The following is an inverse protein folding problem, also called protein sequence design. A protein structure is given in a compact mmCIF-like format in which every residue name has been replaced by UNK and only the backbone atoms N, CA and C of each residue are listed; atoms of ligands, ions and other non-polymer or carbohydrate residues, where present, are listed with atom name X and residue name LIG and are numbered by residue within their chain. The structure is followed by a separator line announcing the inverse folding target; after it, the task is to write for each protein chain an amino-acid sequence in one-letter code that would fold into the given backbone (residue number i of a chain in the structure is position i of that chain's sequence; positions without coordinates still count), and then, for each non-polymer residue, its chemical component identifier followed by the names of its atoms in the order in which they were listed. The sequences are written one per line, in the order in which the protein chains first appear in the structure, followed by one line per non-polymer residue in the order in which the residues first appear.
data_IF_517767623551
#
_entry.id   IF_517767623551
#
_cell.length_a   1.000
_cell.length_b   1.000
_cell.length_c   1.000
_cell.angle_alpha   90.00
_cell.angle_beta   90.00
_cell.angle_gamma   90.00
#
_symmetry.space_group_name_H-M   'P 1'
#
loop_
_entity.id
_entity.type
_entity.pdbx_description
1 polymer ?
#
# COMPACT_ATOMS: atom_id res chain seq x y z
N UNK A 1 4.21 8.60 11.37
CA UNK A 1 3.32 7.73 9.94
C UNK A 1 4.86 6.80 9.34
N UNK A 2 4.28 5.67 9.01
CA UNK A 2 5.19 4.61 8.28
C UNK A 2 4.63 4.84 6.49
N UNK A 3 5.15 4.45 5.67
CA UNK A 3 4.56 3.58 4.53
C UNK A 3 4.63 2.10 4.25
N UNK A 4 4.11 1.98 3.39
CA UNK A 4 4.41 0.43 2.79
C UNK A 4 4.31 0.33 1.11
N UNK A 5 5.09 0.48 1.19
CA UNK A 5 5.39 0.40 -0.21
C UNK A 5 5.26 -1.16 -1.10
N UNK A 6 4.19 -1.33 -2.34
CA UNK A 6 4.74 -2.52 -2.74
C UNK A 6 5.02 -2.69 -4.29
N UNK A 7 5.78 -3.02 -4.69
CA UNK A 7 6.26 -2.99 -5.94
C UNK A 7 6.13 -4.38 -6.67
N UNK A 8 5.65 -4.38 -7.62
CA UNK A 8 5.53 -5.61 -8.66
C UNK A 8 5.89 -5.37 -10.41
N UNK A 9 6.19 -6.43 -10.71
CA UNK A 9 5.83 -6.57 -12.52
C UNK A 9 3.88 -6.91 -12.45
N UNK A 10 3.39 -6.48 -13.61
CA UNK A 10 2.22 -7.36 -13.71
C UNK A 10 2.74 -8.33 -14.84
N UNK A 11 1.90 -9.74 -14.33
CA UNK A 11 1.63 -10.58 -15.10
C UNK A 11 0.24 -10.84 -15.43
N UNK A 12 -0.49 -12.03 -15.17
CA UNK A 12 -1.81 -12.29 -16.19
C UNK A 12 -2.44 -11.41 -15.09
N UNK A 13 -3.84 -10.84 -14.46
CA UNK A 13 -4.82 -10.67 -14.04
C UNK A 13 -6.12 -11.53 -14.38
N UNK A 14 -6.72 -12.16 -13.34
CA UNK A 14 -7.79 -12.57 -13.57
C UNK A 14 -8.67 -12.15 -12.01
N UNK A 15 -10.02 -12.41 -12.60
CA UNK A 15 -11.54 -12.03 -11.89
C UNK A 15 -11.02 -12.10 -10.06
N UNK A 16 -10.20 -13.43 -10.05
CA UNK A 16 -9.78 -13.55 -8.40
C UNK A 16 -8.63 -12.97 -8.17
N UNK A 17 -7.99 -12.28 -9.19
CA UNK A 17 -6.56 -11.51 -8.30
C UNK A 17 -7.56 -9.93 -7.88
N UNK A 18 -8.36 -9.22 -9.17
CA UNK A 18 -9.37 -8.22 -9.13
C UNK A 18 -9.95 -7.90 -7.94
N UNK A 19 -10.95 -9.24 -7.42
CA UNK A 19 -11.32 -9.38 -6.33
C UNK A 19 -10.76 -9.38 -5.22
N UNK A 20 -9.84 -9.80 -4.60
CA UNK A 20 -8.80 -10.08 -3.63
C UNK A 20 -7.91 -8.54 -3.50
N UNK A 21 -7.87 -7.83 -4.79
CA UNK A 21 -7.12 -6.70 -4.72
C UNK A 21 -7.83 -5.78 -4.01
N UNK A 22 -9.34 -5.01 -4.68
CA UNK A 22 -10.44 -4.99 -4.14
C UNK A 22 -10.56 -4.73 -3.11
N UNK A 23 -10.83 -6.11 -2.65
CA UNK A 23 -11.31 -6.70 -0.95
C UNK A 23 -10.18 -5.92 -0.02
N UNK A 24 -8.51 -5.92 -0.32
CA UNK A 24 -7.31 -5.57 0.18
C UNK A 24 -7.55 -4.48 0.21
N UNK A 25 -7.25 -3.46 -0.40
CA UNK A 25 -7.53 -1.87 -0.45
C UNK A 25 -9.19 -0.85 0.26
N UNK A 26 -10.15 -1.66 0.09
CA UNK A 26 -10.85 -1.61 1.01
C UNK A 26 -10.78 -2.01 2.69
N UNK A 27 -10.38 -2.82 2.71
CA UNK A 27 -9.74 -3.44 4.00
C UNK A 27 -8.89 -2.38 4.69
N UNK A 28 -7.86 -1.68 3.46
CA UNK A 28 -6.59 -1.14 4.33
C UNK A 28 -7.39 0.54 4.50
N UNK A 29 -8.67 0.57 3.48
CA UNK A 29 -8.97 2.31 3.66
C UNK A 29 -9.71 2.01 5.32
N UNK A 30 -10.13 0.75 5.58
CA UNK A 30 -11.09 0.22 6.72
C UNK A 30 -10.35 0.38 7.85
N UNK A 31 -9.29 0.54 8.07
CA UNK A 31 -8.23 0.26 9.64
C UNK A 31 -8.66 1.81 9.98
N UNK A 32 -8.41 2.30 11.61
CA UNK A 32 -7.82 3.40 11.79
C UNK A 32 -5.97 3.20 11.78
N UNK A 33 -6.06 4.45 11.41
CA UNK A 33 -5.00 5.25 11.14
C UNK A 33 -4.24 5.15 9.74
N UNK A 34 -5.28 4.30 8.80
CA UNK A 34 -4.95 4.86 7.22
C UNK A 34 -4.82 6.26 6.69
N UNK A 35 -3.74 6.86 6.35
CA UNK A 35 -3.93 8.34 5.76
C UNK A 35 -4.12 8.55 4.65
N UNK A 36 -3.65 7.36 3.69
CA UNK A 36 -4.21 7.68 2.11
C UNK A 36 -3.35 6.29 1.01
N UNK A 37 -3.28 6.87 0.00
CA UNK A 37 -2.83 5.89 -1.14
C UNK A 37 -2.42 6.41 -2.23
N UNK A 38 -1.43 6.06 -2.82
CA UNK A 38 -0.53 6.25 -4.01
C UNK A 38 0.02 5.34 -5.49
N UNK A 39 -0.30 5.37 -6.00
CA UNK A 39 -0.36 4.52 -7.47
C UNK A 39 0.80 5.25 -8.37
N UNK A 40 1.76 4.55 -8.51
CA UNK A 40 2.83 5.15 -9.61
C UNK A 40 3.14 3.68 -10.79
N UNK A 41 2.90 4.02 -11.60
CA UNK A 41 3.63 2.80 -12.83
C UNK A 41 4.73 3.57 -13.59
N UNK A 42 5.34 2.61 -13.65
CA UNK A 42 6.61 2.53 -14.74
C UNK A 42 6.51 1.82 -16.10
N UNK A 43 5.72 2.28 -16.98
CA UNK A 43 5.19 1.75 -18.16
C UNK A 43 6.41 1.27 -19.13
N UNK A 44 7.69 1.86 -19.12
CA UNK A 44 9.07 1.04 -19.90
C UNK A 44 9.51 0.02 -19.36
N UNK A 45 9.44 -0.38 -17.61
CA UNK A 45 10.11 -1.08 -17.05
C UNK A 45 8.50 -2.29 -16.99
N UNK A 46 6.93 -2.29 -16.72
CA UNK A 46 6.38 -2.83 -16.59
C UNK A 46 6.09 -2.84 -15.30
N UNK A 47 6.54 -1.87 -14.54
CA UNK A 47 6.95 -2.10 -13.02
C UNK A 47 5.03 -1.13 -12.60
N UNK A 48 4.83 -1.72 -11.77
CA UNK A 48 4.03 -1.24 -10.41
C UNK A 48 4.07 -0.83 -9.10
N UNK A 49 3.50 0.47 -8.49
CA UNK A 49 3.83 0.45 -6.86
C UNK A 49 2.55 1.55 -6.56
N UNK A 50 2.80 0.05 -5.49
CA UNK A 50 1.18 1.02 -4.53
C UNK A 50 1.97 0.71 -3.30
N UNK A 51 1.51 2.26 -2.63
CA UNK A 51 2.13 3.23 -1.23
C UNK A 51 1.00 3.23 -0.73
N UNK A 52 1.08 2.89 0.41
CA UNK A 52 0.25 2.97 1.63
C UNK A 52 0.80 3.84 3.04
N UNK A 53 -0.41 4.85 3.10
CA UNK A 53 0.73 5.52 4.40
C UNK A 53 0.02 5.08 5.63
N UNK A 54 0.33 5.61 7.06
CA UNK A 54 -0.14 4.46 8.07
C UNK A 54 0.64 5.51 8.65
N UNK A 55 -0.72 5.95 10.21
CA UNK A 55 0.00 6.73 11.03
C UNK A 55 0.59 5.88 11.98
N UNK A 56 1.08 4.89 12.18
CA UNK A 56 1.58 3.96 13.05
C UNK A 56 2.28 2.49 12.27
N UNK A 57 3.05 2.27 12.95
CA UNK A 57 3.52 0.51 12.76
C UNK A 57 1.94 0.15 13.07
N UNK A 58 1.60 0.35 14.37
CA UNK A 58 0.50 -0.91 14.44
C UNK A 58 -0.52 -0.93 13.30
N UNK A 59 -0.82 0.54 13.01
CA UNK A 59 -1.87 0.46 11.95
C UNK A 59 -1.42 -0.77 10.70
N UNK A 60 -0.26 -0.48 10.15
CA UNK A 60 0.07 -1.42 9.01
C UNK A 60 0.22 -2.91 9.21
N UNK A 61 0.71 -3.14 10.40
CA UNK A 61 0.56 -5.09 10.99
C UNK A 61 -1.32 -4.91 10.97
N UNK A 62 -2.21 -4.61 11.07
CA UNK A 62 -3.24 -5.27 11.00
C UNK A 62 -3.46 -5.36 9.73
N UNK A 63 -3.40 -4.64 8.54
CA UNK A 63 -3.35 -5.03 7.17
C UNK A 63 -2.15 -6.46 6.99
N UNK A 64 -1.37 -6.23 7.25
CA UNK A 64 -0.16 -7.99 7.55
C UNK A 64 -1.02 -8.70 7.55
N UNK A 65 -1.38 -8.61 8.68
CA UNK A 65 -1.81 -9.49 9.55
C UNK A 65 -3.26 -10.24 9.04
N UNK A 66 -4.14 -9.33 8.06
CA UNK A 66 -4.90 -9.76 7.70
C UNK A 66 -5.28 -10.87 6.99
N UNK A 67 -5.94 -12.18 7.48
CA UNK A 67 -5.97 -13.22 6.16
C UNK A 67 -6.21 -13.19 4.77
N UNK A 68 -7.31 -12.17 4.80
CA UNK A 68 -7.41 -11.96 2.91
C UNK A 68 -6.06 -11.35 2.66
N UNK A 69 -5.32 -10.25 3.00
CA UNK A 69 -4.06 -9.81 3.10
C UNK A 69 -2.78 -11.47 2.41
N UNK A 70 -2.68 -11.93 3.57
CA UNK A 70 -1.84 -13.54 3.32
C UNK A 70 -2.08 -14.79 2.18
N UNK A 71 -4.03 -14.49 2.40
CA UNK A 71 -4.39 -15.45 1.04
C UNK A 71 -3.54 -14.85 -0.05
N UNK A 72 -3.53 -13.69 -0.76
CA UNK A 72 -3.14 -12.92 -1.90
C UNK A 72 -1.57 -13.03 -1.87
N UNK A 73 -0.85 -12.75 -0.53
CA UNK A 73 0.49 -12.92 -0.74
C UNK A 73 0.59 -14.48 -1.08
N UNK A 74 0.10 -15.18 -0.54
CA UNK A 74 0.42 -17.06 -0.87
C UNK A 74 0.48 -17.12 -2.43
N UNK A 75 -0.61 -16.66 -3.21
CA UNK A 75 -1.02 -16.67 -4.55
C UNK A 75 -0.72 -16.19 -5.19
N UNK A 76 0.23 -14.85 -4.91
CA UNK A 76 0.76 -13.81 -5.80
C UNK A 76 1.95 -14.16 -6.99
N UNK A 77 2.23 -15.38 -7.16
CA UNK A 77 2.96 -16.33 -8.24
C UNK A 77 2.23 -16.46 -8.99
N UNK A 78 0.70 -16.25 -9.35
CA UNK A 78 0.08 -16.70 -10.51
C UNK A 78 -0.12 -15.27 -11.07
N UNK A 79 0.00 -14.40 -10.79
CA UNK A 79 -0.86 -13.23 -11.39
C UNK A 79 1.19 -11.98 -11.48
N UNK A 80 1.92 -12.30 -10.19
CA UNK A 80 2.79 -11.75 -10.23
C UNK A 80 4.57 -12.16 -11.58
N UNK A 81 4.90 -11.21 -11.88
CA UNK A 81 6.07 -11.44 -12.36
C UNK A 81 7.36 -11.24 -11.69
N UNK A 82 7.00 -11.42 -10.22
CA UNK A 82 7.80 -10.65 -8.99
C UNK A 82 7.66 -9.40 -8.31
N UNK A 83 7.75 -9.50 -7.27
CA UNK A 83 7.57 -8.42 -6.73
C UNK A 83 8.60 -7.96 -4.97
N UNK A 84 8.68 -6.81 -4.28
CA UNK A 84 9.17 -6.14 -3.22
C UNK A 84 8.54 -6.15 -2.39
N UNK A 85 8.41 -5.89 -0.97
CA UNK A 85 7.59 -4.93 -0.41
C UNK A 85 8.71 -4.11 0.98
N UNK A 86 8.56 -2.64 0.37
CA UNK A 86 9.64 -1.61 1.30
C UNK A 86 8.33 -0.88 2.06
N UNK A 87 8.99 -1.74 3.79
CA UNK A 87 8.36 -0.73 5.01
C UNK A 87 9.42 0.55 5.16
N UNK A 88 8.43 1.69 5.72
CA UNK A 88 9.37 2.74 5.65
C UNK A 88 9.14 3.75 6.94
N UNK A 89 9.58 4.52 7.66
CA UNK A 89 9.09 5.30 8.77
C UNK A 89 9.73 6.67 7.92
N UNK A 90 8.53 7.33 7.84
CA UNK A 90 8.64 8.70 7.21
C UNK A 90 8.87 9.85 8.61
N UNK A 91 10.07 9.94 8.30
CA UNK A 91 10.67 10.83 8.97
C UNK A 91 10.23 12.67 9.03
N UNK A 92 10.15 12.81 7.51
CA UNK A 92 9.39 13.89 7.60
C UNK A 92 8.49 14.38 6.18
N UNK A 93 7.70 15.38 5.55
CA UNK A 93 7.49 15.55 4.59
C UNK A 93 6.94 16.93 4.53
N UNK A 94 7.45 17.43 3.81
CA UNK A 94 7.33 19.15 3.25
C UNK A 94 7.00 18.95 1.84
N UNK A 95 6.47 20.95 1.27
CA UNK A 95 5.59 20.75 0.06
C UNK A 95 5.24 22.06 -0.02
N UNK A 96 4.80 22.43 -1.25
CA UNK A 96 4.50 23.80 -1.59
C UNK A 96 2.49 23.86 -1.37
N UNK A 97 2.03 22.50 -1.04
CA UNK A 97 1.05 22.14 -1.07
C UNK A 97 0.14 21.71 -2.81
N UNK A 98 0.48 21.72 -3.66
CA UNK A 98 0.15 21.41 -5.22
C UNK A 98 0.15 20.13 -5.03
N UNK A 99 0.54 19.25 -4.20
CA UNK A 99 0.37 17.22 -4.55
C UNK A 99 -0.81 17.39 -3.44
N UNK A 100 -1.59 16.15 -3.40
CA UNK A 100 -2.44 15.55 -2.16
C UNK A 100 -1.72 15.28 -1.37
N UNK A 101 -2.08 16.16 0.17
CA UNK A 101 -1.46 15.56 1.42
C UNK A 101 -2.63 14.22 1.77
N UNK A 102 -1.44 13.69 2.56
CA UNK A 102 -2.00 12.62 2.97
C UNK A 102 -2.91 13.10 4.52
N UNK A 103 -3.48 12.97 5.45
CA UNK A 103 -4.03 12.82 6.57
C UNK A 103 -3.06 12.99 7.44
N UNK A 104 -3.23 13.87 8.05
CA UNK A 104 -1.95 14.23 9.23
C UNK A 104 -2.27 13.06 10.07
N UNK A 105 -1.22 12.09 11.20
CA UNK A 105 -1.25 11.71 12.10
C UNK A 105 -1.80 12.55 13.28
N UNK A 106 -2.67 11.52 13.20
CA UNK A 106 -3.65 12.57 14.77
C UNK A 106 -2.51 12.61 16.51
N UNK A 107 -1.39 13.34 15.86
CA UNK A 107 -0.35 13.06 17.17
C UNK A 107 0.82 13.55 16.85
N UNK A 108 1.61 14.90 16.59
CA UNK A 108 2.03 15.67 16.81
C UNK A 108 2.12 17.63 16.82
N UNK A 109 1.79 17.83 18.26
CA UNK A 109 2.20 19.36 18.83
C UNK A 109 3.26 19.07 18.53
N UNK A 110 3.78 20.64 17.92
CA UNK A 110 4.91 21.22 16.91
C UNK A 110 5.91 21.52 17.89
#
# INVERSE_FOLDING_TARGET
MYSSTFIFKAGQYDDEFHRLDQQIADMARAIPGYLGEETWENAGEGLIQNIYYWESEEALQQLIAHPAHREAKAKQARWLDGYRVVIAKVLREYGDGGCVRHAAAAGQPG
#
